data_IF_615574820548
#
_entry.id   IF_615574820548
#
_cell.length_a   1.000
_cell.length_b   1.000
_cell.length_c   1.000
_cell.angle_alpha   90.00
_cell.angle_beta   90.00
_cell.angle_gamma   90.00
#
_symmetry.space_group_name_H-M   'P 1'
#
loop_
_entity.id
_entity.type
_entity.pdbx_description
1 polymer ?
#
# COMPACT_ATOMS: atom_id res chain seq x y z
N UNK A 1 -8.97 22.29 5.00
CA UNK A 1 -9.40 21.68 5.60
C UNK A 1 -10.15 20.50 4.69
N UNK A 2 -10.19 20.53 3.20
CA UNK A 2 -11.06 19.64 2.51
C UNK A 2 -9.99 18.69 1.63
N UNK A 3 -8.84 18.43 1.56
CA UNK A 3 -8.29 17.74 0.81
C UNK A 3 -7.19 16.63 1.49
N UNK A 4 -6.87 16.90 2.64
CA UNK A 4 -6.18 15.72 3.27
C UNK A 4 -7.13 14.48 3.01
N UNK A 5 -8.41 14.65 3.59
CA UNK A 5 -9.01 13.08 3.81
C UNK A 5 -9.01 12.57 1.91
N UNK A 6 -9.30 13.36 0.84
CA UNK A 6 -9.33 12.93 -0.13
C UNK A 6 -7.59 12.10 -0.89
N UNK A 7 -6.85 12.22 0.02
CA UNK A 7 -5.23 11.91 -0.18
C UNK A 7 -5.75 10.92 0.49
N UNK A 8 -5.67 10.67 2.12
CA UNK A 8 -6.04 9.15 2.49
C UNK A 8 -6.77 8.45 2.16
N UNK A 9 -8.11 8.65 1.52
CA UNK A 9 -8.62 7.63 0.50
C UNK A 9 -8.36 6.97 -0.39
N UNK A 10 -7.07 7.69 -1.74
CA UNK A 10 -6.55 7.29 -2.17
C UNK A 10 -5.06 6.70 -2.07
N UNK A 11 -4.88 6.85 -0.41
CA UNK A 11 -3.28 5.91 -0.13
C UNK A 11 -4.28 4.77 0.47
N UNK A 12 -5.25 4.87 1.18
CA UNK A 12 -5.97 3.57 1.52
C UNK A 12 -5.80 2.62 0.53
N UNK A 13 -6.97 2.92 -0.45
CA UNK A 13 -7.55 2.29 -1.68
C UNK A 13 -6.12 1.44 -2.41
N UNK A 14 -5.03 2.34 -2.76
CA UNK A 14 -3.76 1.98 -3.81
C UNK A 14 -2.78 0.95 -2.90
N UNK A 15 -2.80 1.09 -0.95
CA UNK A 15 -2.55 0.23 -0.28
C UNK A 15 -3.07 -1.19 0.14
N UNK A 16 -4.21 -0.92 -0.13
CA UNK A 16 -5.30 -2.14 -0.16
C UNK A 16 -4.93 -2.93 -1.20
N UNK A 17 -5.08 -2.09 -2.41
CA UNK A 17 -5.17 -3.30 -3.61
C UNK A 17 -3.57 -3.74 -3.64
N UNK A 18 -2.59 -3.50 -3.21
CA UNK A 18 -1.30 -3.68 -3.17
C UNK A 18 -0.81 -4.82 -2.49
N UNK A 19 -1.77 -4.91 -1.31
CA UNK A 19 -2.25 -6.05 -0.59
C UNK A 19 -2.50 -7.22 -0.71
N UNK A 20 -3.64 -7.03 -1.49
CA UNK A 20 -4.69 -7.79 -2.17
C UNK A 20 -3.97 -8.70 -3.43
N UNK A 21 -3.15 -8.06 -4.30
CA UNK A 21 -2.27 -8.44 -5.53
C UNK A 21 -1.29 -9.82 -4.65
N UNK A 22 -0.44 -9.01 -3.42
CA UNK A 22 0.75 -10.12 -3.00
C UNK A 22 0.01 -11.44 -2.29
N UNK A 23 -1.39 -10.78 -1.66
CA UNK A 23 -2.44 -12.20 -1.34
C UNK A 23 -2.70 -13.08 -2.51
N UNK A 24 -3.07 -12.48 -3.76
CA UNK A 24 -3.39 -13.51 -4.59
C UNK A 24 -2.39 -14.37 -5.43
N UNK A 25 -1.02 -13.52 -5.47
CA UNK A 25 0.15 -14.13 -5.95
C UNK A 25 0.56 -15.14 -4.75
N UNK A 26 0.76 -15.21 -3.67
CA UNK A 26 0.91 -16.10 -2.95
C UNK A 26 0.02 -17.37 -2.40
N UNK A 27 -1.18 -16.64 -2.92
CA UNK A 27 -2.35 -18.08 -2.75
C UNK A 27 -2.11 -19.33 -4.58
N UNK A 28 -1.65 -18.36 -5.39
CA UNK A 28 -1.04 -19.11 -6.92
C UNK A 28 -0.02 -19.94 -6.64
N UNK A 29 0.66 -19.06 -6.07
CA UNK A 29 2.17 -19.93 -5.77
C UNK A 29 2.09 -21.15 -4.85
N UNK A 30 1.23 -20.85 -3.79
CA UNK A 30 0.72 -22.26 -3.02
C UNK A 30 0.15 -23.19 -3.55
N UNK A 31 -1.02 -22.84 -4.59
CA UNK A 31 -1.47 -23.60 -5.56
C UNK A 31 -0.78 -24.73 -6.38
N UNK A 32 0.39 -23.61 -6.70
CA UNK A 32 1.14 -24.32 -7.91
C UNK A 32 2.05 -25.34 -7.05
N UNK A 33 2.74 -24.93 -5.95
CA UNK A 33 3.51 -26.26 -4.97
C UNK A 33 2.86 -27.23 -4.99
N UNK A 34 1.49 -27.45 -4.20
CA UNK A 34 1.05 -28.88 -4.16
C UNK A 34 -0.68 -29.15 -4.43
N UNK A 35 -0.11 -29.68 -5.78
CA UNK A 35 -1.48 -29.93 -7.09
C UNK A 35 -2.41 -30.97 -6.44
N UNK A 36 -1.83 -31.70 -5.46
CA UNK A 36 -2.71 -33.11 -4.99
C UNK A 36 -3.03 -33.48 -3.66
N UNK A 37 -2.93 -32.37 -3.17
CA UNK A 37 -3.41 -32.67 -1.69
C UNK A 37 -4.90 -32.78 -1.21
N UNK A 38 -5.20 -33.88 -1.55
CA UNK A 38 -7.02 -34.21 -1.03
C UNK A 38 -7.70 -33.49 -0.12
N UNK A 39 -6.49 -33.58 0.89
CA UNK A 39 -7.40 -32.88 2.39
C UNK A 39 -6.77 -31.66 2.76
N UNK A 40 -5.74 -30.81 2.20
CA UNK A 40 -6.14 -29.45 2.93
C UNK A 40 -7.19 -28.65 2.78
N UNK A 41 -7.54 -27.73 3.08
CA UNK A 41 -8.79 -26.29 2.70
C UNK A 41 -7.89 -25.81 1.65
N UNK A 42 -8.41 -25.61 0.64
CA UNK A 42 -7.91 -24.88 -0.42
C UNK A 42 -8.44 -23.08 0.20
N UNK A 43 -7.89 -23.27 1.37
CA UNK A 43 -7.71 -21.60 1.59
C UNK A 43 -6.47 -21.57 1.56
N UNK A 44 -6.19 -20.28 1.77
CA UNK A 44 -4.88 -19.29 1.41
C UNK A 44 -4.05 -19.69 2.95
N UNK A 45 -3.00 -20.13 3.01
CA UNK A 45 -2.51 -19.87 4.36
C UNK A 45 -1.96 -18.03 4.95
N UNK A 46 -2.29 -17.39 3.76
CA UNK A 46 -1.90 -15.58 3.63
C UNK A 46 -0.47 -15.43 3.96
N UNK A 47 -0.31 -14.20 4.04
CA UNK A 47 1.14 -14.18 4.39
C UNK A 47 1.61 -13.59 5.74
N UNK A 48 2.66 -13.36 6.43
CA UNK A 48 2.93 -13.19 7.81
C UNK A 48 2.55 -11.44 7.32
N UNK A 49 1.99 -11.09 8.48
CA UNK A 49 2.07 -9.72 9.33
C UNK A 49 3.56 -8.87 8.29
N UNK A 50 4.75 -9.39 9.25
CA UNK A 50 5.46 -8.70 8.47
C UNK A 50 6.08 -8.22 7.14
N UNK A 51 5.71 -9.72 6.28
CA UNK A 51 5.59 -8.94 4.99
C UNK A 51 4.50 -8.04 4.65
N UNK A 52 3.41 -8.28 5.03
CA UNK A 52 1.77 -7.47 4.19
C UNK A 52 2.38 -5.87 4.94
N UNK A 53 2.71 -5.66 6.35
CA UNK A 53 3.66 -4.13 6.54
C UNK A 53 5.15 -3.52 5.68
N UNK A 54 5.48 -4.80 5.09
CA UNK A 54 6.67 -4.32 3.79
C UNK A 54 6.19 -3.94 2.36
N UNK A 55 4.85 -4.93 1.89
CA UNK A 55 4.11 -4.79 0.77
C UNK A 55 3.02 -3.32 1.70
N UNK A 56 2.97 -3.28 2.40
CA UNK A 56 1.70 -1.62 2.86
C UNK A 56 2.83 -0.87 3.09
N UNK A 57 2.85 0.47 2.68
CA UNK A 57 3.58 0.71 3.17
C UNK A 57 2.93 1.91 3.93
N UNK A 58 1.64 2.14 4.26
CA UNK A 58 1.12 2.14 5.58
C UNK A 58 0.12 1.21 6.45
N UNK A 59 0.69 0.80 7.33
CA UNK A 59 0.49 -0.54 7.84
C UNK A 59 -1.06 -0.58 8.89
N UNK A 60 -0.93 1.00 9.60
CA UNK A 60 -2.05 1.24 9.89
C UNK A 60 -3.69 0.88 9.36
N UNK A 61 -3.67 1.05 7.98
CA UNK A 61 -4.69 0.63 7.36
C UNK A 61 -5.24 -0.82 7.28
N UNK A 62 -4.18 -1.91 8.05
CA UNK A 62 -4.30 -3.70 8.06
C UNK A 62 -5.34 -3.22 8.81
N UNK A 63 -5.72 -2.64 10.31
CA UNK A 63 -7.01 -2.60 11.47
C UNK A 63 -8.39 -2.65 10.72
N UNK A 64 -7.66 -1.07 9.62
CA UNK A 64 -9.25 -1.14 8.71
C UNK A 64 -9.63 -1.78 7.75
N UNK A 65 -8.60 -2.63 7.05
CA UNK A 65 -9.26 -3.65 6.27
C UNK A 65 -9.70 -4.94 7.09
N UNK A 66 -9.75 -5.19 8.27
CA UNK A 66 -9.84 -6.15 9.07
C UNK A 66 -11.15 -5.86 9.33
N UNK A 67 -11.48 -4.82 10.09
CA UNK A 67 -12.53 -4.03 10.57
C UNK A 67 -13.90 -4.08 9.44
N UNK A 68 -13.15 -3.79 8.08
CA UNK A 68 -14.14 -3.51 6.89
C UNK A 68 -14.30 -5.20 6.28
N UNK A 69 -13.80 -6.41 6.96
CA UNK A 69 -13.80 -8.13 6.47
C UNK A 69 -13.05 -7.80 5.10
N UNK A 70 -12.44 -7.04 4.57
CA UNK A 70 -11.78 -7.53 3.21
C UNK A 70 -10.48 -8.45 3.60
N UNK A 71 -10.16 -8.61 4.86
CA UNK A 71 -9.11 -9.34 5.23
C UNK A 71 -9.37 -10.20 6.75
N UNK A 72 -8.58 -11.17 6.95
CA UNK A 72 -8.46 -11.65 8.22
C UNK A 72 -7.38 -11.63 8.94
N UNK A 73 -6.94 -11.05 10.02
CA UNK A 73 -5.83 -11.47 10.67
C UNK A 73 -5.57 -12.67 12.01
N UNK A 74 -5.65 -13.75 11.54
CA UNK A 74 -5.09 -14.77 12.05
C UNK A 74 -4.27 -15.15 13.33
N UNK A 75 -4.85 -15.90 14.58
CA UNK A 75 -3.66 -15.83 15.47
C UNK A 75 -2.55 -15.87 15.75
N UNK A 76 -1.95 -16.55 14.36
CA UNK A 76 -0.37 -16.71 14.15
C UNK A 76 -0.14 -15.63 13.40
N UNK A 77 -0.49 -14.22 13.67
CA UNK A 77 -0.61 -13.13 12.58
C UNK A 77 -0.35 -13.86 11.04
N UNK A 78 -1.41 -14.17 10.65
CA UNK A 78 -1.21 -14.60 9.01
C UNK A 78 -2.37 -13.71 8.72
N UNK A 79 -2.26 -12.59 7.49
CA UNK A 79 -3.11 -12.02 6.82
C UNK A 79 -3.41 -12.90 6.16
N UNK A 80 -4.72 -12.91 5.47
CA UNK A 80 -5.54 -14.07 4.41
C UNK A 80 -6.98 -13.11 4.09
N UNK A 81 -7.76 -13.59 2.63
CA UNK A 81 -8.37 -13.25 2.59
C UNK A 81 -9.62 -13.17 3.86
N UNK A 82 -10.44 -12.74 3.67
CA UNK A 82 -12.10 -12.99 4.54
C UNK A 82 -12.68 -14.74 3.93
N UNK A 83 -12.64 -14.81 2.64
CA UNK A 83 -12.85 -15.47 2.34
C UNK A 83 -12.84 -15.75 0.73
N UNK A 84 -13.15 -17.34 0.38
CA UNK A 84 -11.82 -17.98 -0.85
C UNK A 84 -13.23 -16.56 -2.05
N UNK A 85 -14.03 -16.67 -2.13
CA UNK A 85 -15.35 -15.55 -2.37
C UNK A 85 -14.18 -14.62 -3.02
N UNK A 86 -14.15 -13.95 -1.73
CA UNK A 86 -12.94 -12.59 -1.71
C UNK A 86 -12.06 -12.67 -2.45
N UNK A 87 -11.28 -13.53 -2.35
CA UNK A 87 -10.13 -13.87 -3.29
C UNK A 87 -10.25 -14.13 -4.73
N UNK A 88 -11.26 -14.87 -5.41
CA UNK A 88 -11.64 -14.95 -6.98
C UNK A 88 -11.78 -13.63 -7.42
N UNK A 89 -12.71 -13.12 -6.24
CA UNK A 89 -12.95 -11.50 -6.84
C UNK A 89 -12.30 -11.04 -7.22
N UNK A 90 -11.01 -10.95 -6.28
CA UNK A 90 -9.81 -10.05 -6.25
C UNK A 90 -8.35 -10.41 -7.34
N UNK A 91 -8.61 -12.21 -7.35
CA UNK A 91 -8.12 -12.53 -8.65
C UNK A 91 -8.93 -11.82 -9.81
N UNK A 92 -10.13 -12.09 -10.04
CA UNK A 92 -10.29 -11.52 -11.46
C UNK A 92 -10.21 -9.67 -11.69
N UNK A 93 -10.04 -9.19 -10.85
CA UNK A 93 -9.78 -7.75 -10.50
C UNK A 93 -8.19 -7.53 -11.39
N UNK A 94 -7.52 -8.18 -10.23
CA UNK A 94 -6.07 -8.12 -10.47
C UNK A 94 -5.56 -8.57 -11.76
N UNK A 95 -6.65 -9.78 -12.65
CA UNK A 95 -6.24 -10.13 -13.51
C UNK A 95 -6.73 -9.33 -15.18
N UNK A 96 -7.86 -8.32 -14.40
CA UNK A 96 -8.34 -7.40 -15.56
C UNK A 96 -7.23 -6.72 -16.63
N UNK A 97 -7.46 -6.15 -17.95
CA UNK A 97 -6.36 -5.85 -18.80
C UNK A 97 -6.53 -4.17 -18.11
N UNK A 98 -5.24 -3.77 -18.32
CA UNK A 98 -4.69 -2.63 -17.74
C UNK A 98 -5.03 -2.11 -16.10
N UNK A 99 -5.04 -3.44 -15.40
CA UNK A 99 -5.49 -3.18 -14.22
C UNK A 99 -3.69 -2.45 -13.78
N UNK A 100 -2.47 -3.02 -13.86
CA UNK A 100 -1.46 -2.79 -13.16
C UNK A 100 -1.21 -1.26 -13.42
N UNK A 101 -1.05 -0.72 -14.17
CA UNK A 101 -1.19 0.34 -15.40
C UNK A 101 -1.96 1.50 -14.39
N UNK A 102 -3.19 1.21 -14.38
CA UNK A 102 -4.08 2.10 -13.36
C UNK A 102 -3.29 2.41 -12.19
N UNK A 103 -3.15 0.75 -11.40
CA UNK A 103 -2.58 1.25 -10.14
C UNK A 103 -1.22 1.99 -10.00
N UNK A 104 -0.49 1.53 -11.10
CA UNK A 104 0.92 1.93 -11.02
C UNK A 104 0.94 4.46 -11.23
N UNK A 105 -0.13 4.21 -11.89
CA UNK A 105 -0.91 5.92 -12.46
C UNK A 105 -1.60 6.29 -10.78
N UNK A 106 -2.23 5.13 -10.28
CA UNK A 106 -2.04 6.12 -8.71
C UNK A 106 -1.01 6.23 -8.27
N UNK A 107 -0.31 4.84 -7.47
CA UNK A 107 0.62 5.30 -6.95
C UNK A 107 1.76 6.57 -6.88
N UNK A 108 2.01 6.62 -8.43
CA UNK A 108 3.13 8.11 -9.12
C UNK A 108 2.16 9.20 -8.57
N UNK A 109 0.69 9.68 -8.83
CA UNK A 109 0.34 11.19 -8.52
C UNK A 109 0.49 10.48 -6.95
N UNK A 110 0.39 10.10 -6.26
CA UNK A 110 0.58 10.22 -4.59
C UNK A 110 1.54 10.47 -4.48
N UNK A 111 2.58 9.78 -4.92
CA UNK A 111 4.02 10.34 -4.85
C UNK A 111 3.97 11.48 -5.12
N UNK A 112 4.03 12.01 -6.42
CA UNK A 112 3.80 13.12 -6.73
C UNK A 112 3.57 14.52 -5.89
N UNK A 113 2.54 14.37 -5.33
CA UNK A 113 1.56 15.01 -4.57
C UNK A 113 2.14 14.94 -2.90
N UNK A 114 2.36 14.06 -2.52
CA UNK A 114 3.58 14.14 -0.99
C UNK A 114 4.91 14.53 -1.40
N UNK A 115 5.52 14.31 -2.44
CA UNK A 115 6.79 15.16 -2.65
C UNK A 115 6.30 16.57 -2.85
N UNK A 116 5.00 17.21 -2.70
CA UNK A 116 5.06 18.68 -2.63
C UNK A 116 5.03 19.18 -1.61
N UNK A 117 4.31 18.62 -0.95
CA UNK A 117 4.75 18.61 1.01
C UNK A 117 6.07 18.98 1.07
N UNK A 118 6.93 18.26 0.78
CA UNK A 118 8.36 18.02 1.55
C UNK A 118 9.12 19.53 0.81
N UNK A 119 9.27 20.69 1.69
CA UNK A 119 9.60 21.79 1.74
C UNK A 119 11.08 21.89 2.77
N UNK A 120 11.70 21.90 2.13
CA UNK A 120 13.44 21.63 3.12
C UNK A 120 13.42 23.27 3.62
N UNK A 121 13.18 23.27 4.56
CA UNK A 121 13.77 25.18 5.34
C UNK A 121 14.81 24.97 5.53
N UNK A 122 16.06 25.99 5.15
CA UNK A 122 17.16 26.45 5.87
C UNK A 122 17.01 27.79 7.05
N UNK A 123 17.12 27.29 8.15
CA UNK A 123 17.21 28.38 9.22
C UNK A 123 18.68 28.70 8.96
N UNK A 124 18.93 30.18 8.70
CA UNK A 124 20.46 30.73 8.89
C UNK A 124 21.04 32.04 10.10
N UNK A 125 21.67 31.01 10.82
CA UNK A 125 21.08 32.63 12.14
C UNK A 125 22.83 33.10 11.93
N UNK A 126 22.59 34.32 11.94
CA UNK A 126 23.68 35.33 11.52
C UNK A 126 24.20 36.04 12.48
N UNK A 127 25.01 36.53 13.35
CA UNK A 127 25.47 37.20 14.53
C UNK A 127 24.50 37.51 15.76
N UNK A 128 24.69 37.67 16.90
CA UNK A 128 24.57 38.14 18.34
C UNK A 128 22.97 38.63 18.45
N UNK A 129 22.21 39.27 17.25
CA UNK A 129 20.68 39.65 17.12
C UNK A 129 20.16 39.22 16.24
N UNK A 130 20.16 38.64 15.36
CA UNK A 130 19.79 38.33 14.19
C UNK A 130 19.07 37.02 14.12
N UNK A 131 17.47 36.82 14.15
CA UNK A 131 17.40 36.04 13.34
C UNK A 131 16.42 36.12 12.30
N UNK A 132 17.22 35.53 11.03
CA UNK A 132 16.34 35.51 9.63
C UNK A 132 16.14 34.36 9.17
N UNK A 133 14.64 33.89 8.55
CA UNK A 133 13.85 33.05 8.24
C UNK A 133 14.24 32.61 6.88
N UNK A 134 15.00 32.30 5.96
CA UNK A 134 14.50 31.78 4.78
C UNK A 134 14.44 30.55 4.20
N UNK A 135 13.24 30.79 3.37
CA UNK A 135 12.83 29.39 2.65
C UNK A 135 13.53 29.30 1.76
N UNK A 136 13.82 28.31 1.19
CA UNK A 136 14.72 27.99 -0.20
C UNK A 136 13.81 27.05 -0.57
N UNK A 137 13.24 27.01 -1.78
CA UNK A 137 12.58 25.81 -2.33
C UNK A 137 13.42 25.53 -3.52
N UNK A 138 14.00 24.24 -3.12
CA UNK A 138 14.74 23.28 -3.89
C UNK A 138 13.87 22.54 -5.17
N UNK A 139 13.84 22.66 -6.11
CA UNK A 139 13.41 22.14 -7.49
C UNK A 139 14.73 21.53 -8.42
N UNK A 140 14.12 20.27 -8.30
CA UNK A 140 15.48 19.20 -8.32
C UNK A 140 14.77 19.27 -10.51
N UNK A 141 15.63 19.71 -11.11
CA UNK A 141 15.42 20.13 -12.69
C UNK A 141 16.08 18.92 -12.81
N UNK A 142 15.35 17.20 -12.71
CA UNK A 142 15.88 16.43 -13.80
C UNK A 142 15.94 16.69 -14.89
N UNK A 143 17.22 16.99 -15.99
CA UNK A 143 17.61 17.45 -17.47
C UNK A 143 17.77 16.17 -18.05
N UNK A 144 16.41 16.33 -18.83
CA UNK A 144 16.20 15.12 -19.72
C UNK A 144 17.36 15.09 -21.11
#
# INVERSE_FOLDING_TARGET
DCDDDVMDEQKWSSSSFLLMQALVKNADEAAASEPDSVNQSNYPKGIPYSEARQVMTRTDFLSQLDHENMIAIDTDYHIKPNSIVMLNVIRELCNEPDFQERLDSVLQRISDIESLGRTRELLWKSGKDGHGIMNIKIEDQRQV
#
